data_IF_179222502030
#
_entry.id   IF_179222502030
#
_cell.length_a   1.000
_cell.length_b   1.000
_cell.length_c   1.000
_cell.angle_alpha   90.00
_cell.angle_beta   90.00
_cell.angle_gamma   90.00
#
_symmetry.space_group_name_H-M   'P 1'
#
loop_
_entity.id
_entity.type
_entity.pdbx_description
1 polymer ?
#
# COMPACT_ATOMS: atom_id res chain seq x y z
N UNK A 1 11.14 14.51 5.15
CA UNK A 1 12.12 13.89 6.47
C UNK A 1 13.33 15.23 6.08
N UNK A 2 14.64 14.97 6.83
CA UNK A 2 15.12 16.19 7.15
C UNK A 2 16.16 16.47 5.71
N UNK A 3 15.70 17.32 5.06
CA UNK A 3 16.48 17.68 3.49
C UNK A 3 17.72 18.59 4.50
N UNK A 4 18.28 18.47 5.60
CA UNK A 4 19.51 17.97 6.02
C UNK A 4 20.50 17.11 5.84
N UNK A 5 20.51 15.81 5.80
CA UNK A 5 21.04 15.07 5.72
C UNK A 5 21.55 15.23 3.49
N UNK A 6 20.53 16.12 2.94
CA UNK A 6 21.23 15.66 1.70
C UNK A 6 22.01 16.24 1.51
N UNK A 7 22.90 16.41 0.02
CA UNK A 7 23.72 17.70 -0.03
C UNK A 7 23.10 19.00 -0.50
N UNK A 8 24.14 19.98 0.00
CA UNK A 8 23.84 21.47 -0.44
C UNK A 8 23.45 21.81 -1.73
N UNK A 9 23.90 20.85 -2.63
CA UNK A 9 23.77 21.47 -4.01
C UNK A 9 22.41 20.96 -4.53
N UNK A 10 21.72 20.23 -3.58
CA UNK A 10 20.00 19.77 -4.00
C UNK A 10 19.58 20.89 -3.09
N UNK A 11 19.38 20.85 -1.57
CA UNK A 11 18.92 21.59 -0.92
C UNK A 11 19.96 22.44 -0.28
N UNK A 12 20.04 23.71 -1.13
CA UNK A 12 21.02 25.18 -0.22
C UNK A 12 20.71 25.03 1.04
N UNK A 13 19.80 24.57 1.94
CA UNK A 13 19.63 24.70 3.25
C UNK A 13 20.13 23.47 4.27
N UNK A 14 20.09 22.50 3.68
CA UNK A 14 21.00 21.70 4.33
C UNK A 14 22.29 21.51 5.39
N UNK A 15 21.99 20.82 6.32
CA UNK A 15 23.31 20.60 7.47
C UNK A 15 24.53 19.80 6.94
N UNK A 16 24.09 18.82 5.48
CA UNK A 16 24.91 17.93 5.42
C UNK A 16 24.82 16.58 6.49
N UNK A 17 23.85 16.56 7.17
CA UNK A 17 23.96 15.65 8.27
C UNK A 17 22.49 15.20 8.83
N UNK A 18 22.33 13.96 9.34
CA UNK A 18 21.27 13.20 10.31
C UNK A 18 20.97 14.41 11.48
N UNK A 19 19.72 14.64 11.71
CA UNK A 19 19.32 15.29 12.89
C UNK A 19 18.00 15.10 12.78
N UNK A 20 17.65 15.66 14.43
CA UNK A 20 16.12 15.79 14.92
C UNK A 20 16.15 16.96 15.18
N UNK A 21 15.37 17.40 14.66
CA UNK A 21 13.90 19.12 15.43
C UNK A 21 13.17 18.61 16.88
N UNK A 22 13.57 18.66 17.66
CA UNK A 22 12.83 19.32 18.47
C UNK A 22 12.55 19.73 19.39
N UNK A 23 11.23 20.31 19.10
CA UNK A 23 10.34 21.36 19.27
C UNK A 23 10.06 21.07 21.02
N UNK A 24 10.80 22.19 21.62
CA UNK A 24 10.97 22.37 23.22
C UNK A 24 9.27 23.28 23.81
N UNK A 25 8.89 23.80 22.95
CA UNK A 25 7.70 24.63 23.53
C UNK A 25 6.44 24.57 21.96
N UNK A 26 5.63 23.41 22.46
CA UNK A 26 5.09 23.65 23.72
C UNK A 26 5.78 22.07 24.25
N UNK A 27 6.39 21.27 23.74
CA UNK A 27 6.73 19.87 24.55
C UNK A 27 7.22 20.36 25.47
N UNK A 28 7.54 18.98 26.17
CA UNK A 28 8.57 19.36 27.64
C UNK A 28 9.67 17.80 27.52
N UNK A 29 10.91 17.95 27.29
CA UNK A 29 11.81 16.99 27.09
C UNK A 29 12.35 16.54 29.11
N UNK A 30 11.78 16.68 29.66
CA UNK A 30 11.60 16.03 31.00
C UNK A 30 10.26 14.64 31.16
N UNK A 31 9.49 14.91 30.25
CA UNK A 31 8.43 13.93 30.34
C UNK A 31 8.20 12.94 29.63
N UNK A 32 8.19 11.53 29.66
CA UNK A 32 8.58 9.77 29.61
C UNK A 32 7.44 10.40 28.17
N UNK A 33 6.78 10.62 27.48
CA UNK A 33 5.57 10.94 26.45
C UNK A 33 6.51 11.85 25.18
N UNK A 34 7.20 12.91 26.00
CA UNK A 34 8.01 13.46 24.98
C UNK A 34 9.09 12.57 24.83
N UNK A 35 9.76 11.79 25.15
CA UNK A 35 11.37 10.98 25.53
C UNK A 35 10.52 9.52 24.55
N UNK A 36 9.38 8.94 24.41
CA UNK A 36 9.07 8.34 23.74
C UNK A 36 8.92 8.57 22.15
N UNK A 37 8.37 9.44 22.28
CA UNK A 37 8.57 10.34 20.48
C UNK A 37 10.07 10.32 20.19
N UNK A 38 11.12 11.11 21.48
CA UNK A 38 12.34 10.72 20.47
C UNK A 38 13.10 9.14 20.44
N UNK A 39 12.19 8.60 20.86
CA UNK A 39 12.71 6.65 20.58
C UNK A 39 12.33 6.57 19.40
N UNK A 40 10.62 7.19 19.00
CA UNK A 40 10.18 6.85 17.71
C UNK A 40 10.88 7.42 16.71
N UNK A 41 11.13 8.92 16.87
CA UNK A 41 12.32 9.69 15.78
C UNK A 41 13.77 8.92 15.57
N UNK A 42 14.11 8.68 16.80
CA UNK A 42 15.55 7.70 16.70
C UNK A 42 15.15 6.50 15.72
N UNK A 43 14.10 5.81 15.80
CA UNK A 43 14.39 4.61 15.12
C UNK A 43 14.24 4.94 13.74
N UNK A 44 13.36 5.81 13.20
CA UNK A 44 13.79 6.12 11.41
C UNK A 44 15.02 6.58 11.30
N UNK A 45 15.83 6.85 12.20
CA UNK A 45 17.38 7.08 11.60
C UNK A 45 18.10 6.19 11.92
N UNK A 46 17.77 5.16 12.40
CA UNK A 46 18.16 3.54 12.41
C UNK A 46 17.93 2.72 11.26
N UNK A 47 16.48 3.22 10.54
CA UNK A 47 16.04 2.44 9.39
C UNK A 47 16.48 2.92 8.04
N UNK A 48 16.32 4.15 8.25
CA UNK A 48 17.46 5.00 6.98
C UNK A 48 18.72 4.31 6.94
N UNK A 49 19.42 4.02 7.90
CA UNK A 49 20.98 3.72 8.06
C UNK A 49 20.82 2.20 7.19
N UNK A 50 20.06 1.66 7.76
CA UNK A 50 20.13 0.17 7.37
C UNK A 50 18.61 -0.21 5.99
N UNK A 51 18.20 -0.04 6.50
CA UNK A 51 17.39 0.23 5.05
C UNK A 51 16.55 1.50 4.89
N UNK A 52 16.62 2.17 3.68
CA UNK A 52 16.27 3.35 3.55
C UNK A 52 15.19 3.04 2.88
N UNK A 53 14.79 2.01 2.01
CA UNK A 53 13.64 2.05 0.51
C UNK A 53 12.68 1.49 1.79
N UNK A 54 11.93 1.70 2.49
CA UNK A 54 11.17 0.45 3.10
C UNK A 54 9.42 1.10 3.12
N UNK A 55 8.30 0.24 3.15
CA UNK A 55 7.16 0.76 3.26
C UNK A 55 6.33 1.66 3.95
N UNK A 56 5.99 2.65 4.32
CA UNK A 56 5.39 3.56 5.13
C UNK A 56 4.98 3.01 6.83
N UNK A 57 4.04 1.76 6.38
CA UNK A 57 3.47 1.20 7.24
C UNK A 57 4.31 0.29 8.04
N UNK A 58 5.29 -0.56 7.45
CA UNK A 58 6.33 -0.84 8.34
C UNK A 58 7.54 -0.20 9.23
N UNK A 59 8.08 1.40 8.26
CA UNK A 59 8.67 2.53 9.10
C UNK A 59 7.83 2.72 10.24
N UNK A 60 6.35 3.09 9.79
CA UNK A 60 5.99 3.76 11.53
C UNK A 60 5.87 2.68 12.60
N UNK A 61 5.50 1.63 12.08
CA UNK A 61 5.11 0.60 12.68
C UNK A 61 6.29 0.07 14.01
N UNK A 62 7.41 0.15 13.13
CA UNK A 62 8.51 -0.13 13.86
C UNK A 62 9.24 1.20 14.78
N UNK A 63 8.87 2.42 14.84
CA UNK A 63 9.30 3.41 14.79
C UNK A 63 8.14 3.81 16.60
N UNK A 64 6.81 3.08 15.90
CA UNK A 64 6.44 3.00 17.39
C UNK A 64 6.52 1.86 18.15
N UNK A 65 6.78 0.61 17.81
CA UNK A 65 7.57 0.00 18.71
C UNK A 65 8.58 0.44 19.63
N UNK A 66 9.34 0.93 18.72
CA UNK A 66 10.60 1.39 19.43
C UNK A 66 10.60 1.98 20.69
N UNK A 67 9.21 2.98 20.86
CA UNK A 67 8.77 3.70 22.17
C UNK A 67 8.89 2.11 23.30
N UNK A 68 8.65 1.53 22.86
CA UNK A 68 8.61 0.01 23.97
C UNK A 68 9.76 -0.29 23.76
N UNK A 69 10.59 -0.50 23.29
CA UNK A 69 12.40 -0.87 22.92
C UNK A 69 13.33 -0.12 24.01
N UNK A 70 12.74 1.09 23.54
CA UNK A 70 13.41 2.55 24.74
C UNK A 70 12.77 2.05 26.45
N UNK A 71 11.72 1.35 26.43
CA UNK A 71 10.80 1.27 27.95
C UNK A 71 10.21 2.37 28.38
N UNK A 72 9.68 3.16 27.39
CA UNK A 72 8.30 3.54 27.57
C UNK A 72 6.91 3.21 27.29
N UNK A 73 6.40 3.49 27.26
CA UNK A 73 4.66 2.81 27.63
C UNK A 73 4.55 2.77 25.85
N UNK A 74 3.80 1.44 25.72
CA UNK A 74 3.04 1.33 24.20
C UNK A 74 1.99 2.78 23.90
N UNK A 75 2.04 2.91 23.00
CA UNK A 75 0.67 4.20 22.56
C UNK A 75 -0.20 3.25 21.98
N UNK A 76 -1.15 2.70 23.20
CA UNK A 76 -2.57 1.83 23.71
C UNK A 76 -3.68 2.97 22.68
N UNK A 77 -3.40 4.48 22.54
CA UNK A 77 -4.25 5.25 21.97
C UNK A 77 -4.73 4.96 20.62
N UNK A 78 -3.34 5.22 19.79
CA UNK A 78 -3.52 4.65 18.50
C UNK A 78 -3.91 2.99 18.70
N UNK A 79 -3.39 1.93 18.74
CA UNK A 79 -4.37 0.36 19.30
C UNK A 79 -5.53 0.73 19.35
N UNK A 80 -6.32 1.67 20.29
CA UNK A 80 -7.36 1.73 20.51
C UNK A 80 -8.77 2.63 19.18
N UNK A 81 -7.87 3.03 18.58
CA UNK A 81 -8.62 3.90 17.25
C UNK A 81 -8.47 3.08 15.72
N UNK A 82 -7.18 1.94 15.66
CA UNK A 82 -7.71 0.88 14.50
C UNK A 82 -9.24 -0.37 15.55
N UNK A 83 -8.96 -0.86 16.41
CA UNK A 83 -9.98 -1.49 17.25
C UNK A 83 -11.28 -0.76 16.81
N UNK A 84 -11.39 0.49 16.49
CA UNK A 84 -12.68 0.52 16.23
C UNK A 84 -12.85 0.97 14.74
N UNK A 85 -11.83 0.82 13.94
CA UNK A 85 -11.84 0.88 12.37
C UNK A 85 -11.02 0.07 11.78
N UNK A 86 -11.72 -1.58 12.17
CA UNK A 86 -10.37 -2.50 11.61
C UNK A 86 -10.58 -3.09 10.26
N UNK A 87 -11.50 -1.95 9.45
CA UNK A 87 -11.22 -2.44 8.22
C UNK A 87 -10.18 -1.22 7.40
N UNK A 88 -9.30 -0.75 8.27
CA UNK A 88 -7.96 -0.29 7.77
C UNK A 88 -7.45 -0.92 7.61
N UNK A 89 -6.55 -1.03 6.22
CA UNK A 89 -5.65 -1.88 5.03
C UNK A 89 -4.29 -1.42 6.08
N UNK A 90 -3.80 -2.64 5.87
CA UNK A 90 -2.51 -2.56 7.07
C UNK A 90 -1.37 -2.23 5.99
N UNK A 91 -1.24 -2.48 4.82
CA UNK A 91 -0.31 -2.54 4.33
C UNK A 91 -0.48 -0.92 2.94
N UNK A 92 -0.76 -0.25 3.75
CA UNK A 92 -1.51 1.59 2.66
C UNK A 92 -0.84 2.35 3.94
N UNK A 93 -0.67 4.25 3.34
CA UNK A 93 -0.92 4.72 4.03
C UNK A 93 -2.03 6.01 3.56
N UNK A 94 -2.36 6.63 4.59
CA UNK A 94 -3.58 7.64 3.80
C UNK A 94 -2.93 8.81 3.77
N UNK A 95 -3.32 9.41 2.28
CA UNK A 95 -2.90 11.25 2.11
C UNK A 95 -3.27 12.00 3.33
N UNK A 96 -4.75 11.74 3.61
CA UNK A 96 -4.98 12.99 4.76
C UNK A 96 -4.22 12.90 6.72
N UNK A 97 -3.22 13.83 6.42
CA UNK A 97 -2.35 14.49 7.36
C UNK A 97 -3.17 14.52 8.41
N UNK A 98 -3.23 14.35 9.36
CA UNK A 98 -3.90 14.00 11.19
C UNK A 98 -4.80 12.99 11.15
N UNK A 99 -5.42 12.15 10.04
CA UNK A 99 -6.04 11.11 10.34
C UNK A 99 -5.42 9.38 9.98
N UNK A 100 -4.46 9.55 10.31
CA UNK A 100 -3.54 7.83 10.61
C UNK A 100 -3.31 7.56 11.72
N UNK A 101 -4.32 7.79 12.75
CA UNK A 101 -4.04 7.23 13.77
C UNK A 101 -4.97 5.71 13.80
N UNK A 102 -5.52 5.43 12.99
CA UNK A 102 -6.21 4.02 12.49
C UNK A 102 -4.45 2.95 11.98
N UNK A 103 -4.23 3.64 11.36
CA UNK A 103 -3.12 3.56 10.62
C UNK A 103 -1.53 3.07 11.26
N UNK A 104 -1.61 4.67 11.96
CA UNK A 104 -0.49 4.16 13.43
C UNK A 104 -0.85 2.72 14.71
N UNK A 105 -2.44 2.86 14.57
CA UNK A 105 -2.56 1.74 15.16
C UNK A 105 -2.53 0.18 14.98
N UNK A 106 -2.40 0.11 13.30
CA UNK A 106 -2.62 -1.20 12.86
C UNK A 106 -1.22 -1.62 12.82
N UNK A 107 -0.44 -0.49 12.42
CA UNK A 107 1.04 -0.76 12.41
C UNK A 107 2.03 -0.93 13.68
N UNK A 108 1.48 -0.43 14.49
CA UNK A 108 2.17 -0.44 15.96
C UNK A 108 1.66 -2.31 16.17
N UNK A 109 0.60 -2.60 16.27
CA UNK A 109 0.06 -3.82 16.75
C UNK A 109 0.48 -5.00 15.93
N UNK A 110 1.16 -4.50 14.54
CA UNK A 110 1.38 -5.65 13.75
C UNK A 110 2.93 -5.72 14.31
N UNK A 111 4.03 -5.19 14.16
CA UNK A 111 4.71 -5.30 15.17
C UNK A 111 5.35 -5.24 16.58
N UNK A 112 4.09 -5.30 17.11
CA UNK A 112 4.15 -5.36 18.69
C UNK A 112 4.25 -6.68 18.89
N UNK A 113 3.13 -7.36 17.59
CA UNK A 113 2.85 -8.49 17.47
C UNK A 113 3.99 -9.59 17.15
N UNK A 114 4.87 -9.33 16.13
CA UNK A 114 5.70 -10.23 15.40
C UNK A 114 7.20 -9.79 16.48
N UNK A 115 7.20 -9.01 17.12
CA UNK A 115 8.35 -8.24 17.97
C UNK A 115 8.39 -9.69 18.96
N UNK A 116 6.60 -9.79 19.95
CA UNK A 116 6.87 -10.26 21.00
C UNK A 116 6.37 -11.82 20.58
N UNK A 117 6.58 -12.31 19.53
CA UNK A 117 5.62 -13.98 18.92
C UNK A 117 7.80 -14.28 19.01
N UNK A 118 8.21 -13.18 18.20
CA UNK A 118 9.15 -14.02 17.55
C UNK A 118 10.83 -13.71 18.23
N UNK A 119 10.54 -12.42 19.16
CA UNK A 119 11.78 -11.94 19.81
C UNK A 119 12.70 -10.79 18.89
N UNK A 120 13.73 -10.39 19.71
CA UNK A 120 14.35 -9.27 19.46
C UNK A 120 15.17 -9.44 17.80
N UNK A 121 15.67 -10.46 17.84
CA UNK A 121 16.74 -11.59 17.25
C UNK A 121 16.17 -11.24 15.36
N UNK A 122 14.58 -11.09 16.07
CA UNK A 122 14.15 -11.38 14.23
C UNK A 122 13.71 -10.51 14.01
N UNK A 123 13.08 -9.40 14.72
CA UNK A 123 12.46 -8.34 14.64
C UNK A 123 13.94 -7.07 14.18
N UNK A 124 15.24 -7.35 14.75
CA UNK A 124 16.24 -6.84 14.26
C UNK A 124 16.60 -7.48 12.65
N UNK A 125 16.55 -8.82 12.07
CA UNK A 125 16.73 -9.10 10.90
C UNK A 125 15.18 -8.09 10.22
N UNK A 126 14.59 -8.11 10.47
CA UNK A 126 13.23 -7.62 9.34
C UNK A 126 13.51 -5.41 9.74
N UNK A 127 14.39 -5.08 10.47
CA UNK A 127 14.96 -3.62 10.39
C UNK A 127 15.92 -3.68 9.50
N UNK A 128 17.08 -4.85 9.13
CA UNK A 128 17.72 -5.19 8.34
C UNK A 128 17.79 -5.18 6.97
N UNK A 129 16.15 -5.86 6.33
CA UNK A 129 16.10 -6.81 5.35
C UNK A 129 15.47 -5.52 4.68
N UNK A 130 16.43 -5.93 2.94
CA UNK A 130 16.14 -4.89 2.02
C UNK A 130 14.99 -5.01 1.18
N UNK A 131 13.83 -6.17 1.48
CA UNK A 131 12.63 -6.29 1.03
C UNK A 131 11.57 -5.46 1.55
N UNK A 132 10.83 -4.63 0.69
CA UNK A 132 10.08 -3.90 1.37
C UNK A 132 8.59 -4.56 1.62
N UNK A 133 7.88 -3.59 2.59
CA UNK A 133 6.28 -4.52 3.27
C UNK A 133 6.21 -5.99 3.59
N UNK A 134 5.40 -6.63 3.09
CA UNK A 134 5.06 -8.42 3.20
C UNK A 134 6.46 -8.96 2.59
N UNK A 135 7.48 -8.59 1.47
CA UNK A 135 8.35 -9.50 1.42
C UNK A 135 9.58 -9.24 2.19
N UNK A 136 9.81 -8.54 3.17
CA UNK A 136 11.16 -8.62 4.17
C UNK A 136 10.22 -9.36 5.19
N UNK A 137 9.05 -9.58 6.29
CA UNK A 137 8.58 -10.82 6.74
C UNK A 137 8.28 -11.73 5.97
N UNK A 138 8.00 -11.85 4.67
CA UNK A 138 8.58 -13.27 4.25
C UNK A 138 10.29 -13.74 4.08
N UNK A 139 10.97 -12.73 3.93
CA UNK A 139 12.22 -13.61 3.51
C UNK A 139 12.74 -13.72 5.16
N UNK A 140 12.57 -12.56 6.59
CA UNK A 140 12.89 -13.19 7.46
C UNK A 140 12.55 -14.77 8.47
N UNK A 141 11.04 -14.75 7.63
CA UNK A 141 10.63 -15.60 8.35
C UNK A 141 11.23 -17.16 8.02
N UNK A 142 11.42 -16.46 6.73
CA UNK A 142 11.88 -18.36 5.76
C UNK A 142 13.53 -18.23 6.12
N UNK A 143 14.18 -17.30 6.15
CA UNK A 143 15.57 -17.48 7.06
C UNK A 143 15.87 -18.06 8.22
N UNK A 144 14.90 -17.59 9.24
CA UNK A 144 14.77 -18.24 10.77
C UNK A 144 13.86 -19.75 10.45
N UNK A 145 13.60 -19.97 9.61
CA UNK A 145 12.81 -21.51 9.29
C UNK A 145 11.36 -22.01 9.53
N UNK A 146 10.39 -20.59 10.06
CA UNK A 146 9.45 -20.52 10.39
C UNK A 146 8.79 -20.92 8.74
N UNK A 147 7.45 -22.16 9.26
CA UNK A 147 7.02 -22.54 8.18
C UNK A 147 5.19 -21.12 8.02
N UNK A 148 5.81 -20.21 7.86
CA UNK A 148 4.95 -19.34 8.08
C UNK A 148 5.07 -18.11 6.75
N UNK A 149 4.52 -17.66 5.84
CA UNK A 149 4.33 -16.24 5.33
C UNK A 149 3.84 -15.12 5.93
N UNK A 150 4.04 -14.42 5.08
CA UNK A 150 3.21 -13.11 5.40
C UNK A 150 1.96 -13.45 5.99
N UNK A 151 1.12 -13.57 5.11
CA UNK A 151 -0.59 -13.74 5.14
C UNK A 151 -0.65 -15.19 5.88
N UNK A 152 -0.23 -16.18 6.24
CA UNK A 152 -0.11 -16.62 7.73
C UNK A 152 0.01 -16.05 9.07
N UNK A 153 1.05 -15.01 8.87
CA UNK A 153 1.26 -14.41 10.13
C UNK A 153 -0.07 -13.23 10.14
N UNK A 154 0.12 -12.64 9.10
CA UNK A 154 -2.00 -11.79 9.06
C UNK A 154 -2.48 -12.55 9.34
N UNK A 155 -2.99 -13.58 9.14
CA UNK A 155 -4.34 -14.23 9.53
C UNK A 155 -4.02 -15.07 10.88
N UNK A 156 -2.79 -15.19 11.52
CA UNK A 156 -2.65 -15.42 13.32
C UNK A 156 -3.08 -13.81 13.61
N UNK A 157 -2.45 -13.02 13.38
CA UNK A 157 -2.63 -11.94 14.18
C UNK A 157 -4.24 -11.10 14.00
N UNK A 158 -5.03 -11.71 12.87
CA UNK A 158 -6.03 -11.08 12.68
C UNK A 158 -7.42 -11.64 14.15
N UNK A 159 -6.81 -13.39 14.22
CA UNK A 159 -7.29 -13.90 15.72
C UNK A 159 -6.64 -13.15 16.85
N UNK A 160 -5.61 -12.72 17.48
CA UNK A 160 -4.77 -11.92 18.53
C UNK A 160 -5.36 -10.86 18.53
N UNK A 161 -5.94 -9.89 17.39
CA UNK A 161 -6.35 -8.74 17.49
C UNK A 161 -8.31 -9.15 18.12
N UNK A 162 -8.92 -10.10 18.06
CA UNK A 162 -9.84 -10.09 18.88
C UNK A 162 -10.13 -11.24 19.90
N UNK A 163 -8.81 -11.90 19.94
CA UNK A 163 -9.10 -12.84 20.93
C UNK A 163 -8.37 -12.68 22.66
N UNK A 164 -7.09 -11.84 21.94
CA UNK A 164 -6.03 -11.42 22.87
C UNK A 164 -5.44 -12.75 24.06
N UNK A 165 -5.28 -13.82 23.89
CA UNK A 165 -4.94 -14.40 24.54
C UNK A 165 -3.42 -15.07 24.14
N UNK A 166 -2.58 -15.16 24.76
CA UNK A 166 -0.75 -15.66 24.42
C UNK A 166 -1.07 -16.74 24.82
N UNK A 167 -1.60 -17.53 24.87
CA UNK A 167 -1.99 -19.14 25.66
C UNK A 167 -2.80 -19.55 24.91
N UNK A 168 -3.99 -19.13 24.38
CA UNK A 168 -4.97 -19.73 23.67
C UNK A 168 -4.53 -21.14 22.85
N UNK A 169 -5.44 -21.71 23.24
CA UNK A 169 -5.30 -23.74 22.24
C UNK A 169 -3.94 -23.92 22.35
N UNK A 170 -3.51 -23.67 23.44
CA UNK A 170 -1.74 -23.87 24.11
C UNK A 170 -0.76 -23.59 23.08
N UNK A 171 -0.95 -22.85 22.42
CA UNK A 171 0.11 -22.04 21.19
C UNK A 171 0.76 -20.72 21.72
N UNK A 172 2.04 -20.92 22.28
CA UNK A 172 2.43 -19.60 23.11
C UNK A 172 2.49 -18.42 21.72
N UNK A 173 2.09 -17.46 22.47
CA UNK A 173 2.24 -16.14 21.98
C UNK A 173 1.52 -16.10 20.00
N UNK A 174 0.75 -16.79 19.93
CA UNK A 174 -0.29 -17.09 18.47
C UNK A 174 -1.30 -15.78 18.25
N UNK A 175 -2.28 -16.05 19.45
CA UNK A 175 -3.71 -15.34 19.28
C UNK A 175 -3.71 -14.31 20.57
N UNK A 176 -2.28 -13.87 21.02
CA UNK A 176 -2.55 -12.30 21.53
C UNK A 176 -1.67 -12.07 22.29
N UNK A 177 -1.35 -10.85 23.00
CA UNK A 177 -0.30 -9.85 22.99
C UNK A 177 0.24 -10.12 24.71
N UNK A 178 1.63 -10.18 25.07
CA UNK A 178 2.02 -10.49 26.47
C UNK A 178 2.55 -9.30 27.06
N UNK A 179 2.33 -7.97 26.63
CA UNK A 179 2.78 -6.41 26.91
C UNK A 179 1.39 -5.60 27.69
N UNK A 180 0.67 -5.83 26.67
CA UNK A 180 -0.92 -5.45 26.75
C UNK A 180 -2.32 -5.53 26.91
N UNK A 181 -3.40 -5.27 27.00
CA UNK A 181 -4.53 -6.23 26.90
C UNK A 181 -5.23 -5.22 26.20
N UNK A 182 -5.21 -5.66 24.48
CA UNK A 182 -5.54 -5.02 23.50
C UNK A 182 -6.99 -5.44 22.93
N UNK A 183 -8.03 -4.33 22.54
CA UNK A 183 -9.05 -4.26 22.89
C UNK A 183 -9.65 -4.84 21.50
N UNK A 184 -10.99 -5.66 22.28
CA UNK A 184 -11.81 -6.60 21.07
C UNK A 184 -11.80 -5.60 19.65
N UNK A 185 -11.49 -5.82 18.57
CA UNK A 185 -12.21 -4.97 17.13
C UNK A 185 -13.45 -4.85 16.97
N UNK A 186 -13.99 -4.01 16.50
CA UNK A 186 -15.38 -2.95 16.54
C UNK A 186 -16.09 -4.60 15.31
N UNK A 187 -17.40 -4.85 16.06
CA UNK A 187 -17.87 -6.22 14.47
C UNK A 187 -18.62 -4.95 13.69
N UNK A 188 -18.44 -5.89 12.90
CA UNK A 188 -19.45 -5.31 11.20
C UNK A 188 -20.53 -5.47 11.32
N UNK A 189 -20.80 -6.92 12.21
CA UNK A 189 -22.26 -7.27 12.49
C UNK A 189 -22.36 -8.31 13.35
N UNK A 190 -23.19 -8.34 13.95
CA UNK A 190 -23.95 -9.30 15.29
C UNK A 190 -25.15 -9.94 14.64
N UNK A 191 -25.46 -10.84 14.97
CA UNK A 191 -26.21 -12.04 13.88
C UNK A 191 -26.59 -12.75 15.14
N UNK A 192 -27.78 -12.93 15.71
CA UNK A 192 -28.57 -13.42 16.89
C UNK A 192 -29.92 -14.43 15.84
N UNK A 193 -30.25 -14.45 15.08
CA UNK A 193 -31.11 -15.12 14.40
C UNK A 193 -30.94 -15.94 12.96
N UNK A 194 -31.24 -16.80 12.56
CA UNK A 194 -30.84 -17.37 11.17
C UNK A 194 -32.02 -17.73 10.59
N UNK A 195 -32.55 -18.07 9.53
CA UNK A 195 -31.25 -18.09 8.61
C UNK A 195 -31.30 -16.56 8.16
N UNK A 196 -30.25 -16.16 7.87
CA UNK A 196 -29.80 -14.57 7.18
C UNK A 196 -29.62 -14.43 5.70
N UNK A 197 -30.46 -13.63 5.10
CA UNK A 197 -30.63 -13.65 3.89
C UNK A 197 -29.45 -13.07 3.56
N UNK A 198 -28.60 -13.14 1.75
CA UNK A 198 -27.77 -12.33 1.17
C UNK A 198 -27.50 -11.65 1.99
N UNK A 199 -26.12 -11.29 2.29
CA UNK A 199 -25.09 -9.88 2.41
C UNK A 199 -24.31 -9.78 1.78
N UNK A 200 -24.30 -8.34 1.20
CA UNK A 200 -23.25 -7.70 -0.06
C UNK A 200 -22.69 -6.64 0.89
N UNK A 201 -21.42 -6.71 0.87
CA UNK A 201 -20.19 -5.91 1.51
C UNK A 201 -19.26 -6.24 0.47
N UNK A 202 -18.33 -5.02 1.25
CA UNK A 202 -16.73 -5.21 0.84
C UNK A 202 -15.99 -4.86 2.24
N UNK A 203 -14.60 -5.26 2.14
CA UNK A 203 -12.94 -5.02 2.87
C UNK A 203 -12.46 -4.74 1.85
N UNK A 204 -11.48 -3.61 2.53
CA UNK A 204 -9.96 -3.34 2.37
C UNK A 204 -9.25 -4.42 2.58
N UNK A 205 -8.43 -4.33 1.18
CA UNK A 205 -7.32 -5.86 1.33
C UNK A 205 -6.37 -5.42 2.61
N UNK A 206 -5.94 -6.71 3.30
CA UNK A 206 -5.32 -6.79 4.42
C UNK A 206 -5.93 -5.95 5.94
N UNK A 207 -7.43 -5.63 5.67
CA UNK A 207 -7.95 -5.41 6.76
C UNK A 207 -8.98 -6.45 6.98
N UNK A 208 -10.10 -6.11 7.94
CA UNK A 208 -10.86 -7.57 8.47
C UNK A 208 -12.50 -7.09 8.78
N UNK A 209 -12.97 -7.68 8.38
CA UNK A 209 -14.37 -7.88 8.70
C UNK A 209 -15.04 -8.50 10.18
N UNK A 210 -15.18 -8.04 10.97
CA UNK A 210 -16.06 -9.41 12.32
C UNK A 210 -16.99 -9.71 12.84
N UNK A 211 -17.64 -10.42 12.45
CA UNK A 211 -19.07 -10.60 12.16
C UNK A 211 -19.38 -11.60 13.79
N UNK A 212 -20.14 -11.47 14.52
CA UNK A 212 -20.42 -12.60 15.70
C UNK A 212 -22.00 -13.15 15.16
N UNK A 213 -21.23 -14.41 15.40
CA UNK A 213 -22.54 -15.29 15.31
C UNK A 213 -22.91 -15.74 16.64
N UNK A 214 -24.11 -15.31 17.24
CA UNK A 214 -24.53 -15.47 18.17
C UNK A 214 -25.98 -15.81 18.63
N UNK A 215 -26.50 -16.32 17.66
CA UNK A 215 -27.68 -17.67 17.54
C UNK A 215 -27.34 -18.82 17.93
N UNK A 216 -28.73 -19.62 17.60
CA UNK A 216 -28.28 -21.22 18.51
C UNK A 216 -28.71 -21.80 16.95
N UNK A 217 -28.12 -23.31 17.12
CA UNK A 217 -28.13 -24.49 15.99
C UNK A 217 -27.13 -24.43 15.70
N UNK A 218 -27.46 -25.43 14.52
CA UNK A 218 -26.46 -25.62 13.20
C UNK A 218 -26.85 -24.59 12.31
N UNK A 219 -25.83 -24.19 11.72
CA UNK A 219 -25.70 -23.60 10.63
C UNK A 219 -24.56 -23.56 9.48
N UNK A 220 -24.96 -22.98 8.29
CA UNK A 220 -23.89 -23.13 7.26
C UNK A 220 -24.16 -21.81 6.60
N UNK A 221 -22.85 -21.66 6.69
CA UNK A 221 -22.72 -19.64 5.76
C UNK A 221 -22.29 -20.43 4.72
N UNK A 222 -22.92 -19.66 3.44
CA UNK A 222 -22.26 -19.69 2.01
C UNK A 222 -21.38 -18.13 1.82
N UNK A 223 -20.17 -18.31 1.69
CA UNK A 223 -19.47 -17.46 1.11
C UNK A 223 -18.96 -17.29 -0.28
N UNK A 224 -18.99 -15.75 -1.08
CA UNK A 224 -18.57 -15.79 -2.20
C UNK A 224 -18.06 -14.18 -2.62
N UNK A 225 -16.72 -14.08 -2.54
CA UNK A 225 -15.86 -13.66 -2.99
C UNK A 225 -15.44 -12.99 -4.12
N UNK A 226 -15.15 -11.98 -4.65
CA UNK A 226 -14.68 -12.03 -5.93
C UNK A 226 -13.17 -12.49 -6.18
N UNK A 227 -12.71 -12.77 -7.31
CA UNK A 227 -11.97 -13.61 -7.62
C UNK A 227 -10.76 -12.91 -8.44
N UNK A 228 -11.25 -11.28 -8.88
CA UNK A 228 -10.47 -10.61 -9.67
C UNK A 228 -10.48 -9.18 -8.67
N UNK A 229 -9.57 -8.20 -9.14
CA UNK A 229 -9.45 -7.04 -8.48
C UNK A 229 -8.41 -6.62 -9.62
N UNK A 230 -8.19 -4.96 -9.31
CA UNK A 230 -7.85 -4.29 -10.35
C UNK A 230 -6.40 -3.12 -9.40
N UNK A 231 -5.01 -3.10 -10.17
CA UNK A 231 -3.88 -2.12 -9.70
C UNK A 231 -4.96 -0.83 -9.35
N UNK A 232 -5.61 -0.19 -10.41
CA UNK A 232 -6.15 1.24 -10.01
C UNK A 232 -7.91 1.34 -10.24
N UNK A 233 -8.26 2.23 -10.48
CA UNK A 233 -9.65 2.55 -10.42
C UNK A 233 -10.00 3.14 -11.94
N UNK A 234 -9.02 2.60 -13.12
CA UNK A 234 -8.59 2.50 -14.32
C UNK A 234 -8.40 1.47 -15.12
N UNK A 235 -8.66 1.10 -16.47
CA UNK A 235 -8.39 0.21 -17.40
C UNK A 235 -7.34 1.24 -18.13
N UNK A 236 -6.38 0.34 -19.14
CA UNK A 236 -6.29 0.36 -20.13
C UNK A 236 -7.17 1.52 -21.13
N UNK A 237 -6.71 2.42 -21.61
CA UNK A 237 -7.28 3.10 -22.34
C UNK A 237 -7.48 2.96 -23.67
N UNK A 238 -6.87 1.84 -24.64
CA UNK A 238 -7.26 1.26 -25.35
C UNK A 238 -6.88 0.18 -25.19
N UNK A 239 -7.45 -0.66 -25.89
CA UNK A 239 -6.60 -2.44 -25.84
C UNK A 239 -7.07 -3.25 -24.48
N UNK A 240 -6.28 -3.83 -23.99
CA UNK A 240 -6.02 -4.55 -23.38
C UNK A 240 -5.14 -4.47 -22.22
N UNK A 241 -3.78 -3.81 -22.71
CA UNK A 241 -2.54 -3.70 -21.90
C UNK A 241 -1.77 -1.99 -22.42
N UNK A 242 -1.74 -1.34 -20.96
CA UNK A 242 -1.43 0.07 -20.77
C UNK A 242 0.21 -0.09 -20.06
N UNK A 243 0.95 1.01 -20.10
CA UNK A 243 2.25 0.80 -19.05
C UNK A 243 1.84 1.53 -18.20
N UNK A 244 1.73 0.72 -16.77
CA UNK A 244 1.60 1.68 -15.60
C UNK A 244 2.66 1.50 -14.37
N UNK A 245 2.71 2.80 -13.85
CA UNK A 245 4.14 3.15 -13.46
C UNK A 245 4.67 2.32 -12.04
N UNK A 246 3.58 1.49 -11.48
CA UNK A 246 3.53 0.92 -10.44
C UNK A 246 3.53 1.99 -8.98
N UNK A 247 3.43 1.50 -7.96
CA UNK A 247 3.47 2.63 -6.81
C UNK A 247 4.24 1.88 -5.75
N UNK A 248 4.56 3.37 -4.84
CA UNK A 248 5.60 2.35 -3.44
C UNK A 248 6.22 3.60 -3.21
N UNK A 249 7.01 3.62 -1.92
CA UNK A 249 7.51 4.83 -1.42
C UNK A 249 8.59 4.60 -1.58
N UNK A 250 9.39 5.81 -1.68
CA UNK A 250 10.74 6.31 -1.79
C UNK A 250 11.74 5.91 -3.39
N UNK A 251 11.49 5.91 -4.16
CA UNK A 251 10.84 5.13 -5.70
C UNK A 251 11.47 6.25 -7.03
N UNK A 252 11.99 5.49 -8.25
CA UNK A 252 12.03 6.21 -9.20
C UNK A 252 11.51 5.27 -10.46
N UNK A 253 10.89 5.46 -10.92
CA UNK A 253 10.29 4.31 -12.03
C UNK A 253 10.31 5.51 -12.75
N UNK A 254 11.20 4.24 -14.27
CA UNK A 254 11.60 4.90 -15.75
C UNK A 254 10.69 4.12 -16.74
N UNK A 255 10.52 4.65 -17.68
CA UNK A 255 10.20 4.02 -19.08
C UNK A 255 11.07 5.03 -19.91
N UNK A 256 11.79 4.30 -20.79
CA UNK A 256 12.27 4.63 -21.85
C UNK A 256 12.65 4.50 -23.13
N UNK A 257 12.49 5.22 -24.35
CA UNK A 257 12.77 4.84 -25.52
C UNK A 257 13.20 5.44 -26.32
N UNK A 258 14.51 5.30 -27.37
CA UNK A 258 15.24 5.70 -28.22
C UNK A 258 14.27 6.27 -29.41
N UNK A 259 14.11 7.02 -29.88
CA UNK A 259 14.05 7.84 -31.44
C UNK A 259 14.84 8.09 -32.40
N UNK A 260 14.98 8.37 -33.70
CA UNK A 260 15.83 8.43 -34.81
C UNK A 260 15.21 9.64 -35.34
N UNK A 261 15.16 11.08 -34.91
CA UNK A 261 14.54 12.06 -35.50
C UNK A 261 15.52 12.68 -36.78
N UNK A 262 16.73 12.15 -37.18
CA UNK A 262 17.73 12.76 -38.21
C UNK A 262 17.00 12.93 -39.67
N UNK A 263 15.79 12.03 -40.14
CA UNK A 263 15.07 12.20 -40.92
C UNK A 263 14.30 13.70 -41.06
N UNK A 264 13.76 14.16 -39.96
CA UNK A 264 12.86 15.03 -39.61
C UNK A 264 13.91 16.66 -39.92
N UNK A 265 13.56 17.12 -40.37
CA UNK A 265 14.13 18.41 -41.05
C UNK A 265 13.84 19.61 -39.87
N UNK A 266 15.15 20.20 -39.37
CA UNK A 266 14.95 21.27 -38.31
C UNK A 266 14.12 22.36 -38.75
N UNK A 267 12.75 22.49 -37.55
CA UNK A 267 12.32 23.89 -37.32
C UNK A 267 10.66 23.21 -38.25
N UNK A 268 10.57 21.93 -38.51
CA UNK A 268 9.46 21.04 -38.77
C UNK A 268 8.99 20.41 -37.60
N UNK A 269 7.02 20.75 -37.36
CA UNK A 269 6.86 20.30 -35.97
C UNK A 269 6.83 19.09 -35.83
N UNK A 270 7.65 18.87 -34.78
CA UNK A 270 8.29 17.37 -34.08
C UNK A 270 7.10 17.53 -32.51
N UNK A 271 5.68 16.71 -32.34
CA UNK A 271 4.65 16.73 -31.33
C UNK A 271 5.09 14.75 -31.35
N UNK A 272 5.05 14.71 -29.61
CA UNK A 272 4.45 13.21 -29.19
C UNK A 272 3.11 13.80 -29.11
N UNK A 273 2.30 12.67 -29.20
CA UNK A 273 0.67 12.78 -28.54
C UNK A 273 0.92 11.46 -27.83
N UNK A 274 0.06 11.49 -26.88
CA UNK A 274 0.26 10.37 -25.76
C UNK A 274 -1.13 10.69 -24.53
N UNK A 275 -1.82 9.46 -24.60
CA UNK A 275 -2.80 9.32 -24.12
C UNK A 275 -2.13 8.89 -22.16
N UNK A 276 -2.48 9.82 -21.20
CA UNK A 276 -2.41 9.23 -19.56
C UNK A 276 -3.46 9.58 -18.93
N UNK A 277 -3.21 8.78 -18.09
CA UNK A 277 -4.32 8.74 -16.35
C UNK A 277 -3.00 8.82 -15.37
N UNK A 278 -3.58 9.78 -14.52
CA UNK A 278 -2.59 9.88 -13.01
C UNK A 278 -3.44 9.98 -11.72
N UNK A 279 -3.08 9.85 -10.73
CA UNK A 279 -3.48 10.06 -9.63
C UNK A 279 -2.19 9.78 -8.32
N UNK A 280 -1.22 10.97 -8.59
CA UNK A 280 -0.15 11.61 -7.90
C UNK A 280 -0.25 11.96 -6.38
N UNK A 281 0.73 11.56 -5.76
CA UNK A 281 0.46 12.40 -4.58
C UNK A 281 0.64 14.20 -4.48
N UNK A 282 -0.54 14.76 -4.64
CA UNK A 282 -0.18 16.38 -4.66
C UNK A 282 1.02 17.16 -3.73
N UNK A 283 2.13 17.74 -4.12
CA UNK A 283 2.58 18.24 -4.36
C UNK A 283 3.89 17.39 -3.37
N UNK A 284 4.07 16.18 -3.03
CA UNK A 284 5.24 15.49 -3.15
C UNK A 284 5.82 14.65 -3.83
N UNK A 285 4.72 13.72 -4.31
CA UNK A 285 5.24 13.24 -6.11
C UNK A 285 4.79 13.82 -6.73
N UNK A 286 5.82 13.32 -8.11
CA UNK A 286 5.84 14.19 -9.26
C UNK A 286 6.76 13.16 -10.43
N UNK A 287 5.53 13.34 -11.63
CA UNK A 287 6.02 12.82 -13.02
C UNK A 287 6.16 13.47 -14.15
N UNK A 288 7.57 12.86 -14.55
CA UNK A 288 7.88 13.73 -15.40
C UNK A 288 7.99 13.12 -17.29
N UNK A 289 8.40 13.94 -17.82
CA UNK A 289 8.48 13.89 -19.21
C UNK A 289 9.82 14.47 -19.65
N UNK A 290 10.94 13.50 -20.09
CA UNK A 290 12.19 14.01 -20.48
C UNK A 290 13.01 13.56 -21.63
N UNK A 291 13.71 14.26 -22.11
CA UNK A 291 14.82 14.29 -23.27
C UNK A 291 16.22 14.12 -23.16
N UNK A 292 16.84 13.15 -23.67
CA UNK A 292 18.13 13.36 -23.23
C UNK A 292 19.34 12.96 -24.95
N UNK A 293 19.75 13.45 -24.71
CA UNK A 293 20.75 13.19 -26.30
C UNK A 293 21.75 12.60 -25.93
N UNK A 294 22.22 12.05 -24.66
CA UNK A 294 23.05 11.21 -24.69
C UNK A 294 22.98 10.21 -23.33
N UNK A 295 21.93 10.28 -22.97
CA UNK A 295 21.17 9.06 -21.87
C UNK A 295 22.12 9.76 -20.68
N UNK A 296 22.65 10.48 -20.72
CA UNK A 296 23.14 10.92 -19.39
C UNK A 296 22.39 12.42 -18.46
N UNK A 297 22.15 13.55 -19.75
CA UNK A 297 21.60 14.50 -19.36
C UNK A 297 20.28 14.89 -19.71
N UNK A 298 19.29 14.78 -19.01
CA UNK A 298 17.65 14.55 -19.15
C UNK A 298 17.20 16.20 -18.94
N UNK A 299 16.38 17.03 -20.18
CA UNK A 299 15.94 18.05 -20.14
C UNK A 299 14.26 17.68 -20.26
N UNK A 300 13.43 18.40 -19.03
CA UNK A 300 12.11 18.39 -18.76
C UNK A 300 11.24 18.72 -19.93
N UNK A 301 10.32 17.86 -20.44
CA UNK A 301 9.81 18.73 -21.43
C UNK A 301 8.31 19.21 -20.61
N UNK A 302 7.89 20.16 -20.59
CA UNK A 302 6.63 20.48 -20.04
C UNK A 302 5.63 20.41 -20.84
N UNK A 303 4.45 19.28 -20.30
CA UNK A 303 3.12 19.39 -20.62
C UNK A 303 2.02 20.21 -20.46
N UNK A 304 1.15 20.11 -21.37
CA UNK A 304 -0.54 21.25 -21.21
C UNK A 304 -0.44 21.21 -19.92
N UNK A 305 -0.86 20.41 -18.71
CA UNK A 305 -1.09 19.95 -17.19
C UNK A 305 -0.25 19.63 -16.67
N UNK A 306 1.25 20.51 -16.61
CA UNK A 306 1.84 20.53 -15.65
C UNK A 306 2.24 21.50 -15.04
N UNK A 307 2.63 21.50 -13.82
CA UNK A 307 2.86 22.78 -12.78
C UNK A 307 4.52 22.57 -12.38
N UNK A 308 4.35 23.97 -12.14
CA UNK A 308 6.15 24.43 -11.68
C UNK A 308 6.20 24.21 -10.30
N UNK A 309 5.02 24.49 -9.26
CA UNK A 309 4.96 24.72 -7.97
C UNK A 309 6.11 23.23 -7.07
N UNK A 310 6.56 24.07 -6.04
CA UNK A 310 7.25 23.49 -5.59
C UNK A 310 7.55 23.69 -4.39
N UNK A 311 6.14 23.52 -3.16
CA UNK A 311 5.53 24.00 -1.79
C UNK A 311 6.48 22.72 -0.89
N UNK A 312 6.49 21.50 -0.85
CA UNK A 312 7.63 20.47 -0.29
C UNK A 312 8.74 20.86 -0.36
N UNK A 313 9.37 20.98 -1.97
CA UNK A 313 11.01 21.37 -2.25
C UNK A 313 11.13 19.85 -2.63
N UNK A 314 10.40 19.08 -3.37
CA UNK A 314 10.57 18.13 -4.09
C UNK A 314 10.10 18.12 -5.82
N UNK A 315 9.68 18.96 -6.24
CA UNK A 315 9.91 19.18 -7.67
C UNK A 315 10.85 19.51 -8.32
N UNK A 316 11.65 19.04 -9.36
CA UNK A 316 12.97 19.11 -9.96
C UNK A 316 12.30 19.81 -11.25
N UNK A 317 10.47 20.50 -11.41
CA UNK A 317 10.19 21.28 -12.56
C UNK A 317 9.40 21.22 -13.04
N UNK A 318 8.71 21.11 -14.52
CA UNK A 318 7.47 20.94 -15.06
C UNK A 318 7.05 19.93 -14.67
N UNK A 319 6.05 19.37 -13.64
CA UNK A 319 5.67 17.54 -13.50
C UNK A 319 4.11 17.32 -13.50
N UNK A 320 3.84 16.82 -13.78
CA UNK A 320 2.50 15.69 -13.00
C UNK A 320 2.19 15.63 -11.35
N UNK A 321 1.54 15.86 -11.43
CA UNK A 321 1.09 15.28 -10.07
C UNK A 321 -0.63 15.93 -9.43
N UNK A 322 -0.94 15.38 -8.15
CA UNK A 322 -2.78 15.39 -7.94
C UNK A 322 -3.57 14.32 -9.37
N UNK A 323 -4.28 14.51 -8.98
CA UNK A 323 -5.50 13.38 -9.96
C UNK A 323 -5.73 14.19 -11.67
N UNK A 324 -5.51 13.27 -12.48
CA UNK A 324 -5.65 13.81 -13.96
C UNK A 324 -7.24 14.30 -14.42
N UNK A 325 -7.94 13.45 -12.91
CA UNK A 325 -9.40 13.52 -13.47
C UNK A 325 -10.10 15.18 -12.54
N UNK A 326 -9.01 15.64 -11.83
CA UNK A 326 -9.21 16.94 -11.29
C UNK A 326 -8.63 18.40 -12.27
N UNK A 327 -7.81 18.01 -13.21
CA UNK A 327 -7.35 19.39 -13.59
C UNK A 327 -7.41 19.39 -15.35
N UNK A 328 -8.29 17.72 -15.70
CA UNK A 328 -8.46 17.63 -17.11
C UNK A 328 -10.15 17.68 -17.25
N UNK A 329 -10.40 17.46 -18.69
CA UNK A 329 -11.55 17.16 -19.22
C UNK A 329 -11.16 15.70 -19.94
N UNK A 330 -12.15 14.50 -19.26
CA UNK A 330 -11.96 13.48 -19.94
C UNK A 330 -12.00 13.29 -21.62
N UNK A 331 -11.08 12.39 -22.23
CA UNK A 331 -10.64 12.14 -23.37
C UNK A 331 -11.38 11.26 -23.99
N UNK A 332 -12.36 10.76 -25.17
CA UNK A 332 -13.30 9.95 -25.54
C UNK A 332 -13.88 9.26 -24.70
N UNK A 333 -14.62 10.11 -23.36
CA UNK A 333 -15.58 9.72 -22.35
C UNK A 333 -15.00 9.04 -21.41
N UNK A 334 -13.50 8.71 -21.77
CA UNK A 334 -13.01 7.53 -20.47
C UNK A 334 -12.62 8.68 -19.05
N UNK A 335 -12.89 8.51 -17.84
CA UNK A 335 -13.12 9.40 -16.87
C UNK A 335 -11.71 9.30 -16.34
N UNK A 336 -10.99 10.19 -16.34
CA UNK A 336 -9.56 10.29 -16.08
C UNK A 336 -8.33 10.64 -17.29
N UNK A 337 -8.88 9.65 -17.71
CA UNK A 337 -7.47 9.51 -19.32
C UNK A 337 -7.37 11.16 -19.76
N UNK A 338 -6.44 11.68 -20.32
CA UNK A 338 -6.25 12.71 -20.69
C UNK A 338 -5.37 12.41 -22.23
N UNK A 339 -5.46 13.48 -23.00
CA UNK A 339 -4.38 13.35 -24.43
C UNK A 339 -3.83 14.68 -23.94
N UNK A 340 -2.33 14.20 -23.82
CA UNK A 340 -1.42 15.34 -23.77
C UNK A 340 -0.38 15.12 -24.80
N UNK A 341 -0.05 16.63 -25.10
CA UNK A 341 1.04 16.75 -26.33
C UNK A 341 2.39 17.32 -26.04
N UNK A 342 3.36 16.52 -26.26
CA UNK A 342 4.65 17.10 -26.10
C UNK A 342 5.33 17.85 -27.49
N UNK A 343 5.47 19.26 -27.49
CA UNK A 343 7.00 19.71 -28.16
C UNK A 343 8.55 19.16 -28.30
N UNK A 344 8.78 18.49 -29.17
CA UNK A 344 10.01 17.75 -29.51
C UNK A 344 10.67 18.38 -30.75
N UNK A 345 10.42 19.55 -31.51
CA UNK A 345 10.67 20.16 -32.39
C UNK A 345 12.42 20.63 -32.21
N UNK A 346 12.85 20.93 -30.85
CA UNK A 346 13.98 21.17 -31.06
C UNK A 346 15.22 19.69 -30.60
N UNK A 347 14.67 18.62 -31.32
CA UNK A 347 15.03 17.87 -31.18
C UNK A 347 15.31 17.38 -32.92
N UNK A 348 14.42 17.92 -33.50
CA UNK A 348 14.63 17.52 -35.16
C UNK A 348 15.73 17.44 -35.98
N UNK A 349 16.23 16.23 -36.44
CA UNK A 349 17.39 15.99 -36.56
C UNK A 349 18.44 15.50 -36.17
N UNK A 350 18.05 14.86 -34.63
CA UNK A 350 18.74 14.39 -34.27
C UNK A 350 18.22 12.68 -33.43
N UNK A 351 19.15 11.86 -32.71
CA UNK A 351 18.66 11.07 -31.94
C UNK A 351 19.05 11.03 -30.87
N UNK A 352 17.60 10.86 -29.67
CA UNK A 352 17.42 11.29 -28.86
C UNK A 352 16.36 9.95 -28.29
N UNK A 353 16.64 10.27 -26.68
CA UNK A 353 15.35 9.52 -25.69
C UNK A 353 14.49 10.23 -25.10
N UNK A 354 13.41 9.25 -24.73
CA UNK A 354 12.69 9.74 -24.41
C UNK A 354 12.20 9.25 -23.26
N UNK A 355 11.48 9.59 -22.04
CA UNK A 355 11.69 9.07 -21.19
C UNK A 355 10.25 9.83 -20.07
N UNK A 356 9.54 8.43 -19.55
CA UNK A 356 8.80 9.20 -18.48
C UNK A 356 8.95 8.79 -17.44
N UNK A 357 9.54 9.24 -16.13
CA UNK A 357 9.85 9.18 -14.83
C UNK A 357 8.97 9.79 -13.73
N UNK A 358 8.73 8.46 -12.78
CA UNK A 358 8.04 8.92 -11.72
C UNK A 358 8.98 8.84 -10.27
N UNK A 359 8.76 9.87 -9.88
CA UNK A 359 9.59 10.07 -8.39
C UNK A 359 8.75 9.85 -7.39
N UNK A 360 9.09 9.01 -6.14
CA UNK A 360 7.67 8.95 -5.16
C UNK A 360 8.62 9.61 -4.12
N UNK A 361 8.03 10.11 -2.98
CA UNK A 361 8.81 10.50 -1.95
C UNK A 361 8.37 9.45 -0.62
N UNK A 362 8.90 9.26 0.38
CA UNK A 362 9.04 8.53 1.10
C UNK A 362 8.17 8.00 2.11
N UNK A 363 6.46 8.49 1.61
CA UNK A 363 5.90 8.19 2.03
C UNK A 363 4.38 8.33 1.10
N UNK A 364 2.69 7.89 1.12
CA UNK A 364 1.58 8.19 0.97
C UNK A 364 1.93 8.26 -0.76
N UNK A 365 1.80 6.67 -1.17
CA UNK A 365 2.05 6.36 -2.70
C UNK A 365 0.30 6.23 -3.11
N UNK A 366 0.19 7.12 -3.85
CA UNK A 366 -1.48 6.64 -4.57
C UNK A 366 -1.16 5.56 -6.16
N UNK A 367 -2.11 5.68 -6.78
CA UNK A 367 -2.65 5.05 -7.47
C UNK A 367 -1.62 4.82 -8.78
N UNK A 368 -0.74 6.03 -9.04
CA UNK A 368 0.09 6.18 -9.68
C UNK A 368 0.18 6.64 -10.84
N UNK A 369 0.57 6.53 -12.18
CA UNK A 369 0.87 6.50 -13.33
C UNK A 369 0.49 5.95 -14.28
N UNK A 370 -0.09 5.71 -15.48
CA UNK A 370 -0.65 5.27 -16.76
C UNK A 370 -0.55 6.18 -18.15
N UNK A 371 0.59 5.46 -18.87
CA UNK A 371 0.77 5.88 -20.33
C UNK A 371 -0.04 4.81 -21.20
N UNK A 372 -0.70 5.32 -22.60
CA UNK A 372 -1.04 4.33 -23.24
C UNK A 372 -1.13 5.38 -24.92
N UNK A 373 -1.62 5.10 -25.71
CA UNK A 373 -1.65 5.56 -26.81
C UNK A 373 -0.84 6.63 -27.23
N UNK A 374 0.62 6.18 -27.90
CA UNK A 374 1.55 7.09 -28.18
C UNK A 374 1.37 6.96 -29.84
N UNK A 375 2.08 8.48 -30.20
CA UNK A 375 2.35 8.56 -31.70
C UNK A 375 2.75 9.82 -31.90
N UNK A 376 3.67 9.70 -32.44
CA UNK A 376 4.91 10.89 -33.34
C UNK A 376 4.60 10.72 -34.60
N UNK A 377 3.55 11.98 -35.03
CA UNK A 377 3.18 11.74 -36.47
C UNK A 377 4.17 11.96 -37.83
N UNK A 378 5.36 12.59 -37.19
CA UNK A 378 6.44 13.59 -38.36
C UNK A 378 7.70 11.96 -38.53
N UNK A 379 7.04 11.16 -37.94
CA UNK A 379 8.11 9.79 -37.78
C UNK A 379 7.57 8.71 -39.00
N UNK A 380 5.75 8.85 -38.86
CA UNK A 380 4.84 7.44 -38.93
C UNK A 380 4.90 6.95 -37.37
N UNK A 381 5.24 7.01 -36.16
CA UNK A 381 5.14 6.28 -35.10
C UNK A 381 4.14 6.44 -34.04
N UNK A 382 3.37 5.10 -34.28
CA UNK A 382 2.52 4.91 -33.22
C UNK A 382 2.35 3.33 -32.57
N UNK A 383 2.11 3.95 -31.14
CA UNK A 383 1.75 2.13 -30.15
C UNK A 383 0.75 2.23 -29.60
N UNK A 384 -0.30 1.07 -29.40
CA UNK A 384 -1.17 0.84 -28.20
C UNK A 384 -1.12 -0.03 -27.30
N UNK A 385 0.75 -0.56 -27.73
CA UNK A 385 1.11 -1.55 -26.65
C UNK A 385 0.62 -3.03 -27.12
N UNK A 386 -0.74 -3.07 -27.73
CA UNK A 386 -0.79 -4.33 -27.87
C UNK A 386 0.08 -5.77 -28.91
N UNK A 387 1.30 -4.95 -29.29
CA UNK A 387 1.93 -5.79 -29.89
C UNK A 387 2.92 -5.91 -29.31
N UNK A 388 2.84 -5.56 -27.78
CA UNK A 388 4.35 -5.61 -26.37
C UNK A 388 4.60 -4.58 -26.06
N UNK A 389 6.40 -4.35 -25.87
CA UNK A 389 6.59 -3.29 -25.18
C UNK A 389 7.21 -2.01 -26.38
N UNK A 390 6.63 -2.59 -27.85
CA UNK A 390 7.54 -1.37 -28.87
C UNK A 390 9.00 -0.80 -28.43
N UNK A 391 10.04 -1.90 -27.95
CA UNK A 391 11.18 -1.15 -27.69
C UNK A 391 11.65 -0.17 -26.43
N UNK A 392 10.30 0.50 -25.75
CA UNK A 392 10.21 0.65 -24.31
C UNK A 392 10.70 0.01 -23.53
N UNK A 393 11.77 0.51 -22.93
CA UNK A 393 12.55 0.01 -21.73
C UNK A 393 12.57 0.50 -20.45
N UNK A 394 11.92 -0.48 -19.57
CA UNK A 394 11.38 -0.34 -18.63
C UNK A 394 12.54 -0.35 -17.48
N UNK A 395 12.62 0.47 -16.24
CA UNK A 395 13.07 0.38 -14.51
C UNK A 395 11.73 0.75 -13.90
N UNK A 396 10.85 -0.30 -14.03
CA UNK A 396 10.12 -0.44 -12.78
C UNK A 396 8.59 -0.13 -13.24
N UNK A 397 8.20 -0.27 -14.35
CA UNK A 397 7.31 -0.01 -14.87
C UNK A 397 6.76 -1.51 -15.59
N UNK A 398 5.33 -1.64 -15.30
CA UNK A 398 4.61 -2.94 -15.65
C UNK A 398 3.65 -2.46 -16.88
N UNK A 399 3.99 -3.19 -17.91
CA UNK A 399 3.02 -3.37 -19.10
C UNK A 399 2.23 -4.86 -18.87
N UNK A 400 1.23 -3.89 -18.38
CA UNK A 400 -0.02 -4.69 -17.46
C UNK A 400 -1.59 -4.30 -18.01
N UNK A 401 -2.53 -5.03 -18.34
CA UNK A 401 -3.43 -5.08 -18.07
C UNK A 401 -4.87 -4.93 -17.36
N UNK A 402 -3.77 -4.38 -15.74
CA UNK A 402 -4.05 -3.55 -14.56
C UNK A 402 -5.12 -4.90 -13.47
N UNK A 403 -5.47 -5.95 -13.74
CA UNK A 403 -5.79 -7.26 -13.38
C UNK A 403 -4.77 -7.82 -12.26
N UNK A 404 -5.47 -7.95 -11.01
CA UNK A 404 -4.87 -8.46 -9.96
C UNK A 404 -5.70 -9.93 -9.73
N UNK A 405 -5.48 -11.27 -9.47
CA UNK A 405 -5.75 -11.75 -8.56
C UNK A 405 -6.71 -11.48 -7.29
N UNK A 406 -8.07 -11.80 -6.98
CA UNK A 406 -8.28 -11.24 -5.33
C UNK A 406 -8.32 -12.40 -4.61
N UNK A 407 -7.60 -12.78 -3.64
CA UNK A 407 -7.30 -13.82 -2.24
C UNK A 407 -8.36 -13.75 -1.14
N UNK A 408 -8.49 -14.81 -0.28
CA UNK A 408 -9.53 -13.91 0.39
C UNK A 408 -9.42 -14.95 2.09
N UNK A 409 -8.79 -14.29 2.97
CA UNK A 409 -8.87 -14.89 4.40
C UNK A 409 -10.37 -15.32 4.78
N UNK A 410 -11.05 -16.25 5.26
CA UNK A 410 -11.75 -16.88 5.82
C UNK A 410 -11.69 -17.58 7.04
N UNK A 411 -11.89 -16.96 8.45
CA UNK A 411 -11.73 -17.75 9.69
C UNK A 411 -12.71 -17.78 10.43
N UNK A 412 -12.74 -19.04 11.12
CA UNK A 412 -13.90 -18.77 11.86
C UNK A 412 -13.49 -19.58 13.05
N UNK A 413 -13.77 -18.21 14.43
CA UNK A 413 -13.19 -18.23 15.67
C UNK A 413 -14.11 -18.94 16.60
N UNK A 414 -13.71 -19.94 17.10
CA UNK A 414 -15.32 -20.32 17.77
C UNK A 414 -14.60 -20.49 19.16
N UNK A 415 -16.14 -20.23 20.22
CA UNK A 415 -15.84 -19.75 21.37
C UNK A 415 -16.67 -20.50 22.51
N UNK A 416 -16.07 -21.19 23.59
CA UNK A 416 -16.98 -21.28 24.79
C UNK A 416 -17.13 -20.65 26.00
N UNK A 417 -18.04 -19.73 26.27
CA UNK A 417 -18.12 -19.10 26.92
C UNK A 417 -16.91 -18.03 26.79
N UNK A 418 -16.83 -17.19 26.25
CA UNK A 418 -16.42 -16.22 25.58
C UNK A 418 -14.70 -16.43 25.57
N UNK A 419 -14.30 -17.82 25.62
CA UNK A 419 -12.87 -18.20 25.52
C UNK A 419 -12.86 -18.93 24.06
N UNK A 420 -11.73 -19.09 23.31
CA UNK A 420 -11.59 -19.47 22.45
C UNK A 420 -11.33 -21.05 22.48
N UNK A 421 -11.82 -21.64 21.17
CA UNK A 421 -12.03 -23.39 21.52
C UNK A 421 -11.16 -23.71 20.79
N UNK A 422 -12.07 -23.19 19.19
CA UNK A 422 -11.03 -23.34 18.02
C UNK A 422 -10.82 -22.40 17.00
N UNK A 423 -9.92 -22.42 16.35
CA UNK A 423 -10.03 -21.76 15.12
C UNK A 423 -9.67 -22.36 14.10
N UNK A 424 -10.60 -22.27 12.86
CA UNK A 424 -10.99 -22.60 11.50
C UNK A 424 -10.54 -21.87 10.31
N UNK A 425 -10.46 -22.15 9.07
CA UNK A 425 -9.75 -21.38 8.08
C UNK A 425 -9.84 -22.44 6.67
N UNK A 426 -11.56 -21.98 6.62
CA UNK A 426 -12.10 -22.57 5.34
C UNK A 426 -11.64 -22.30 4.45
N UNK A 427 -10.91 -23.18 3.25
CA UNK A 427 -10.46 -23.23 1.80
C UNK A 427 -11.43 -22.39 0.88
N UNK A 428 -10.91 -20.84 0.44
CA UNK A 428 -12.03 -20.39 -0.19
C UNK A 428 -11.83 -21.07 -1.50
N UNK A 429 -12.42 -21.53 -2.57
CA UNK A 429 -12.13 -21.69 -3.95
C UNK A 429 -11.37 -21.13 -5.12
N UNK A 430 -11.07 -21.59 -6.03
CA UNK A 430 -10.83 -21.25 -7.38
C UNK A 430 -12.16 -19.90 -7.85
N UNK A 431 -13.05 -20.32 -7.42
CA UNK A 431 -14.55 -19.38 -8.07
C UNK A 431 -14.50 -18.57 -7.20
N UNK A 432 -14.18 -18.12 -5.72
CA UNK A 432 -14.13 -17.52 -4.64
C UNK A 432 -15.34 -18.06 -3.93
N UNK A 433 -15.55 -19.48 -3.77
CA UNK A 433 -16.65 -19.62 -3.04
C UNK A 433 -16.48 -21.08 -1.65
N UNK A 434 -16.80 -20.42 -0.96
CA UNK A 434 -16.61 -21.42 0.35
C UNK A 434 -18.19 -21.34 1.12
N UNK A 435 -18.08 -23.17 1.38
CA UNK A 435 -19.09 -23.25 2.13
C UNK A 435 -18.65 -23.54 4.00
N UNK A 436 -19.36 -22.82 4.86
CA UNK A 436 -18.77 -23.05 5.92
C UNK A 436 -19.92 -24.12 7.69
N UNK A 437 -19.69 -25.00 7.85
CA UNK A 437 -20.75 -25.32 9.07
C UNK A 437 -20.46 -24.66 9.91
N UNK A 438 -21.12 -24.20 11.02
CA UNK A 438 -20.79 -23.95 12.57
C UNK A 438 -21.77 -24.80 13.35
N UNK A 439 -21.46 -25.62 14.22
CA UNK A 439 -22.22 -26.47 15.06
C UNK A 439 -22.45 -25.93 16.34
N UNK A 440 -23.60 -26.40 16.99
CA UNK A 440 -23.89 -26.48 18.24
C UNK A 440 -23.78 -24.87 19.01
N UNK A 441 -24.11 -23.70 17.94
CA UNK A 441 -24.17 -22.32 18.49
C UNK A 441 -25.45 -22.21 19.52
N UNK A 442 -24.98 -21.97 20.82
CA UNK A 442 -26.11 -21.52 21.97
C UNK A 442 -25.30 -22.11 22.96
N UNK A 443 -25.66 -22.05 24.07
CA UNK A 443 -25.77 -22.69 25.86
C UNK A 443 -24.10 -22.04 26.28
N UNK A 444 -23.27 -21.11 25.36
CA UNK A 444 -22.03 -20.07 25.67
C UNK A 444 -21.81 -20.39 24.80
N UNK A 445 -21.75 -21.45 23.55
CA UNK A 445 -21.22 -21.09 22.31
C UNK A 445 -21.63 -20.04 21.44
N UNK A 446 -20.62 -19.57 21.05
CA UNK A 446 -20.25 -18.31 20.01
C UNK A 446 -19.40 -18.58 19.09
N UNK A 447 -19.11 -17.92 17.39
CA UNK A 447 -18.60 -17.93 16.78
C UNK A 447 -18.32 -16.41 16.16
N UNK A 448 -17.38 -16.57 16.13
CA UNK A 448 -16.62 -15.24 14.95
C UNK A 448 -16.05 -15.53 13.76
N UNK A 449 -16.97 -15.04 12.70
CA UNK A 449 -16.53 -14.96 11.27
C UNK A 449 -15.72 -13.78 10.96
N UNK A 450 -14.35 -13.91 10.35
CA UNK A 450 -13.66 -12.70 10.12
C UNK A 450 -13.32 -12.74 9.15
N UNK A 451 -12.99 -11.92 8.03
CA UNK A 451 -13.21 -12.09 6.51
C UNK A 451 -12.00 -10.66 6.45
N UNK A 452 -10.92 -11.13 5.20
CA UNK A 452 -9.98 -10.38 4.96
C UNK A 452 -9.75 -10.39 3.41
N UNK A 453 -9.82 -9.09 2.87
CA UNK A 453 -8.83 -9.59 1.53
C UNK A 453 -7.54 -9.79 1.12
N UNK A 454 -7.15 -10.39 0.24
CA UNK A 454 -5.33 -10.89 0.45
C UNK A 454 -5.10 -10.14 -0.57
N UNK A 455 -5.26 -9.01 -1.51
CA UNK A 455 -4.38 -8.34 -2.93
C UNK A 455 -3.38 -7.67 -2.44
N UNK A 456 -2.15 -8.18 -2.67
CA UNK A 456 -1.22 -7.19 -2.13
C UNK A 456 -0.96 -6.02 -2.37
N UNK A 457 -0.92 -5.03 -3.94
CA UNK A 457 -0.81 -4.18 -4.45
C UNK A 457 -1.45 -2.64 -4.80
N UNK A 458 -3.07 -2.99 -4.41
CA UNK A 458 -4.16 -2.70 -4.29
C UNK A 458 -4.89 -1.68 -3.11
N UNK A 459 -5.09 -0.85 -3.15
CA UNK A 459 -6.18 -0.15 -2.07
C UNK A 459 -7.75 -0.13 -2.95
N UNK A 460 -8.00 -0.99 -3.91
CA UNK A 460 -9.62 -0.97 -4.30
C UNK A 460 -10.13 -2.15 -3.35
N UNK A 461 -11.26 -1.43 -2.71
CA UNK A 461 -11.80 -2.35 -2.07
C UNK A 461 -12.39 -3.96 -2.49
N UNK A 462 -12.22 -5.60 -1.48
CA UNK A 462 -12.55 -6.40 -2.12
C UNK A 462 -13.88 -6.60 -1.58
N UNK A 463 -14.98 -6.79 -3.10
CA UNK A 463 -16.34 -7.34 -2.77
C UNK A 463 -16.48 -9.03 -2.12
N UNK A 464 -17.36 -9.15 -1.38
CA UNK A 464 -17.76 -10.20 -1.21
C UNK A 464 -19.33 -10.15 -0.58
N UNK A 465 -19.65 -11.76 -0.42
CA UNK A 465 -21.54 -11.62 -0.33
C UNK A 465 -21.05 -12.91 0.86
N UNK A 466 -21.88 -13.02 1.32
CA UNK A 466 -22.03 -14.43 2.56
C UNK A 466 -23.80 -14.45 2.72
N UNK A 467 -24.87 -15.74 2.72
CA UNK A 467 -25.79 -15.92 3.47
C UNK A 467 -25.96 -16.98 4.49
N UNK A 468 -26.85 -17.13 5.34
CA UNK A 468 -26.76 -18.64 6.76
C UNK A 468 -27.95 -19.00 6.23
N UNK A 469 -27.56 -20.49 6.59
CA UNK A 469 -28.99 -20.80 6.06
C UNK A 469 -28.62 -21.89 7.81
N UNK A 470 -30.24 -22.01 8.32
CA UNK A 470 -30.23 -23.86 9.93
C UNK A 470 -30.00 -24.95 9.14
N UNK A 471 -28.80 -26.08 9.69
CA UNK A 471 -29.09 -26.86 9.44
C UNK A 471 -30.07 -28.06 9.91
#
# INVERSE_FOLDING_TARGET
FPLDGVSTRLFPQSNEREMFYLDVYPGDPSRDDYLGILAHEFQHMIHWANDRNEETWVNEGLSEFAQEVAGYDPDTGFAGSFSQSPDTQLNTWNETTGNNGDHYGSAYLFMAYFAQRFGPALTQALVADPANGPRGFDDVLAEDGQALDFNGLFADWVVANYVDDPNALGLDGVYGYRKFEQRAPFLDNTLDKYPVAPIETGVQNYATDYILLNGTGDIAIDFQGQTDTRLTSTEPFSGERAWWSNRGDDSDSRLTRHFDFTAVQPGVPLTMDVTMWWDIEVDYDYGYVLVSRDGQKWEIIPGPHTTTDNPSGNSFGAAYTSQSSKVATSTAGKPGWVSEQFDLSAYAGEEVDVRFEYIMDDAVNLSGWWIDDISIPAIDYATDFEQGADGWESEGWLLTNGQLTQGWLVQVLELENNILSAVRRPEVDANGHATIDVTGLGGGKTAVLAISGLAPVTTETANYSFEIETR
#
